data_IF_675898217846
#
_entry.id   IF_675898217846
#
_cell.length_a   1.000
_cell.length_b   1.000
_cell.length_c   1.000
_cell.angle_alpha   90.00
_cell.angle_beta   90.00
_cell.angle_gamma   90.00
#
_symmetry.space_group_name_H-M   'P 1'
#
loop_
_entity.id
_entity.type
_entity.pdbx_description
1 polymer ?
#
# COMPACT_ATOMS: atom_id res chain seq x y z
N UNK A 1 17.02 -6.29 -25.86
CA UNK A 1 17.40 -5.18 -24.45
C UNK A 1 15.59 -5.05 -24.41
N UNK A 2 14.37 -5.57 -23.72
CA UNK A 2 13.07 -4.98 -23.70
C UNK A 2 13.46 -3.58 -22.70
N UNK A 3 12.39 -2.50 -23.63
CA UNK A 3 12.44 -1.11 -22.78
C UNK A 3 12.30 -1.34 -21.58
N UNK A 4 12.96 -0.79 -20.41
CA UNK A 4 12.68 -0.66 -19.23
C UNK A 4 11.37 -0.08 -19.08
N UNK A 5 10.61 -1.00 -18.09
CA UNK A 5 9.28 -0.18 -17.41
C UNK A 5 9.71 1.00 -16.61
N UNK A 6 10.03 2.43 -17.19
CA UNK A 6 10.01 3.78 -16.14
C UNK A 6 8.67 4.20 -16.29
N UNK A 7 8.01 4.16 -15.12
CA UNK A 7 7.35 4.67 -14.45
C UNK A 7 7.74 6.63 -14.22
N UNK A 8 6.63 7.62 -13.72
CA UNK A 8 6.57 8.68 -14.08
C UNK A 8 8.34 8.90 -13.13
N UNK A 9 8.25 10.28 -13.12
CA UNK A 9 9.18 10.72 -11.93
C UNK A 9 8.99 11.64 -11.38
N UNK A 10 8.19 10.83 -9.77
CA UNK A 10 7.36 11.55 -8.97
C UNK A 10 8.78 11.78 -7.87
N UNK A 11 7.93 13.09 -7.74
CA UNK A 11 8.79 13.72 -6.22
C UNK A 11 7.25 13.76 -5.14
N UNK A 12 8.26 13.09 -3.96
CA UNK A 12 7.80 13.02 -2.67
C UNK A 12 6.53 14.22 -2.22
N UNK A 13 7.18 15.09 -1.94
CA UNK A 13 6.61 16.79 -1.39
C UNK A 13 5.28 17.14 -2.54
N UNK A 14 5.90 17.16 -3.78
CA UNK A 14 4.99 17.66 -4.41
C UNK A 14 3.67 16.15 -5.12
N UNK A 15 3.94 15.36 -5.35
CA UNK A 15 3.18 14.49 -6.15
C UNK A 15 3.24 13.52 -4.56
N UNK A 16 3.50 12.94 -3.62
CA UNK A 16 2.98 12.27 -2.52
C UNK A 16 3.44 10.72 -3.06
N UNK A 17 4.46 10.68 -3.92
CA UNK A 17 4.45 8.85 -3.93
C UNK A 17 6.75 9.32 -4.73
N UNK A 18 6.90 8.35 -4.76
CA UNK A 18 8.19 7.88 -5.23
C UNK A 18 8.54 6.60 -5.65
N UNK A 19 9.45 6.52 -6.84
CA UNK A 19 9.66 4.98 -6.85
C UNK A 19 11.38 4.64 -6.88
N UNK A 20 11.69 3.72 -5.75
CA UNK A 20 12.72 3.14 -5.74
C UNK A 20 12.80 2.20 -6.29
N UNK A 21 13.58 2.12 -7.54
CA UNK A 21 13.93 1.08 -8.55
C UNK A 21 15.01 0.16 -7.68
N UNK A 22 14.59 -1.42 -7.54
CA UNK A 22 15.18 -2.57 -7.64
C UNK A 22 15.40 -2.62 -5.73
N UNK A 23 14.85 -1.55 -5.22
CA UNK A 23 14.72 -1.84 -3.67
C UNK A 23 14.81 -3.01 -2.86
N UNK A 24 13.69 -3.37 -3.16
CA UNK A 24 13.64 -5.02 -2.97
C UNK A 24 14.30 -5.90 -3.73
N UNK A 25 15.01 -5.74 -4.68
CA UNK A 25 15.71 -7.04 -5.59
C UNK A 25 16.47 -7.68 -4.53
N UNK A 26 17.30 -7.68 -3.53
CA UNK A 26 18.16 -8.71 -2.51
C UNK A 26 16.90 -8.99 -2.28
N UNK A 27 15.80 -8.93 -1.48
CA UNK A 27 15.12 -9.44 -0.91
C UNK A 27 13.81 -10.25 -1.62
N UNK A 28 14.08 -10.14 -2.67
CA UNK A 28 12.36 -10.50 -3.83
C UNK A 28 12.61 -12.44 -3.91
N UNK A 29 13.58 -13.13 -3.66
CA UNK A 29 13.13 -14.55 -3.50
C UNK A 29 12.43 -14.55 -1.90
N UNK A 30 12.60 -14.18 -0.90
CA UNK A 30 12.30 -14.66 0.13
C UNK A 30 10.54 -14.23 0.02
N UNK A 31 10.32 -12.71 -0.13
CA UNK A 31 8.95 -12.17 -0.77
C UNK A 31 7.89 -13.17 -1.34
N UNK A 32 8.85 -13.98 -2.70
CA UNK A 32 8.32 -14.71 -3.46
C UNK A 32 7.80 -15.80 -2.76
N UNK A 33 8.58 -16.73 -2.07
CA UNK A 33 8.37 -17.84 -1.41
C UNK A 33 7.46 -17.77 -0.59
N UNK A 34 7.50 -16.24 0.68
CA UNK A 34 6.47 -15.94 1.54
C UNK A 34 4.39 -15.91 0.64
N UNK A 35 5.06 -14.77 -0.13
CA UNK A 35 3.91 -15.19 -1.47
C UNK A 35 3.12 -16.47 -1.66
N UNK A 36 3.78 -17.21 -2.00
CA UNK A 36 3.26 -18.54 -2.82
C UNK A 36 3.17 -19.85 -1.95
N UNK A 37 3.27 -19.51 -0.74
CA UNK A 37 2.90 -20.01 0.45
C UNK A 37 1.18 -19.68 1.21
N UNK A 38 0.83 -18.19 0.55
CA UNK A 38 -0.45 -17.87 1.00
C UNK A 38 -1.56 -17.73 0.02
N UNK A 39 -2.83 -17.95 0.60
CA UNK A 39 -4.11 -18.49 -0.37
C UNK A 39 -4.02 -17.24 -1.65
N UNK A 40 -4.50 -17.91 -2.98
CA UNK A 40 -4.30 -17.35 -4.47
C UNK A 40 -5.50 -16.82 -4.96
N UNK A 41 -6.89 -17.19 -3.92
CA UNK A 41 -8.19 -17.47 -4.24
C UNK A 41 -9.09 -15.95 -3.85
N UNK A 42 -8.14 -15.46 -3.14
CA UNK A 42 -8.50 -14.22 -2.44
C UNK A 42 -8.28 -12.86 -3.21
N UNK A 43 -9.45 -11.52 -2.86
CA UNK A 43 -9.17 -10.11 -3.34
C UNK A 43 -7.88 -9.62 -2.53
N UNK A 44 -6.97 -10.37 -2.22
CA UNK A 44 -5.97 -10.01 -1.28
C UNK A 44 -6.02 -10.85 0.23
N UNK A 45 -4.56 -11.02 0.86
CA UNK A 45 -4.52 -11.59 1.82
C UNK A 45 -3.30 -11.04 3.13
N UNK A 46 -4.20 -10.41 4.22
CA UNK A 46 -4.11 -9.77 5.31
C UNK A 46 -2.86 -10.45 5.83
N UNK A 47 -1.66 -10.15 6.32
CA UNK A 47 -0.79 -10.93 6.64
C UNK A 47 -0.41 -10.34 8.00
N UNK A 48 -0.50 -10.78 9.29
CA UNK A 48 -0.17 -11.15 10.66
C UNK A 48 0.69 -11.83 11.34
N UNK A 49 1.34 -11.95 12.59
CA UNK A 49 1.73 -13.11 12.94
C UNK A 49 2.46 -14.38 12.21
N UNK A 50 3.39 -13.36 11.10
CA UNK A 50 3.74 -14.76 10.37
C UNK A 50 5.85 -14.59 10.46
N UNK A 51 6.23 -15.59 10.77
CA UNK A 51 7.16 -14.97 11.09
C UNK A 51 8.83 -14.48 10.27
N UNK A 52 8.03 -15.15 8.54
CA UNK A 52 8.71 -14.33 7.90
C UNK A 52 8.87 -12.65 7.79
N UNK A 53 7.48 -12.16 8.10
CA UNK A 53 7.14 -10.75 8.39
C UNK A 53 8.19 -9.97 8.69
N UNK A 54 8.56 -9.72 9.96
CA UNK A 54 9.59 -8.77 10.45
C UNK A 54 10.95 -9.01 9.98
N UNK A 55 12.16 -9.84 9.75
CA UNK A 55 13.42 -9.76 9.19
C UNK A 55 13.13 -8.94 7.27
N UNK A 56 11.53 -9.12 6.95
CA UNK A 56 11.68 -8.95 5.33
C UNK A 56 11.11 -7.26 5.59
N UNK A 57 10.13 -6.82 6.60
CA UNK A 57 9.67 -5.80 6.78
C UNK A 57 9.95 -4.88 7.71
N UNK A 58 10.57 -5.34 9.01
CA UNK A 58 10.22 -4.36 10.59
C UNK A 58 12.18 -3.57 10.13
N UNK A 59 13.23 -4.25 9.38
CA UNK A 59 14.64 -4.46 9.15
C UNK A 59 14.87 -3.68 7.66
N UNK A 60 16.02 -3.76 7.69
CA UNK A 60 17.01 -3.44 6.33
C UNK A 60 16.30 -2.67 5.41
N UNK A 61 16.24 -2.83 3.99
CA UNK A 61 16.68 -1.82 2.77
C UNK A 61 14.79 -0.81 2.53
N UNK A 62 13.95 -2.47 3.19
CA UNK A 62 12.35 -1.92 3.31
C UNK A 62 11.61 -0.62 3.92
N UNK A 63 11.97 -1.49 5.01
CA UNK A 63 12.26 -0.14 6.64
C UNK A 63 12.19 1.29 6.07
N UNK A 64 13.93 1.16 5.66
CA UNK A 64 14.86 2.35 5.42
C UNK A 64 14.13 3.04 4.61
N UNK A 65 13.27 2.80 3.76
CA UNK A 65 12.35 3.50 2.74
C UNK A 65 11.35 4.46 3.50
N UNK A 66 10.53 3.46 3.99
CA UNK A 66 9.75 4.06 5.04
C UNK A 66 10.18 5.32 6.11
N UNK A 67 11.47 4.92 6.97
CA UNK A 67 11.91 6.29 7.56
C UNK A 67 12.75 7.29 7.04
N UNK A 68 12.58 6.94 5.58
CA UNK A 68 13.18 8.19 4.83
C UNK A 68 11.87 9.67 4.66
N UNK A 69 10.78 9.34 5.10
CA UNK A 69 9.29 10.38 5.42
C UNK A 69 8.80 10.14 6.87
N UNK A 70 9.06 8.95 7.71
CA UNK A 70 8.85 8.51 8.76
C UNK A 70 9.68 8.72 10.19
N UNK A 71 10.74 9.26 9.57
CA UNK A 71 12.24 8.92 10.73
C UNK A 71 12.10 7.64 11.18
N UNK A 72 13.26 7.95 12.34
CA UNK A 72 13.58 6.53 12.76
C UNK A 72 12.65 5.40 13.84
N UNK A 73 11.35 6.32 14.24
CA UNK A 73 10.54 5.06 14.62
C UNK A 73 9.29 4.18 13.52
N UNK A 74 9.75 4.49 12.30
CA UNK A 74 8.70 3.52 11.31
C UNK A 74 9.18 2.37 11.74
N UNK A 75 7.56 1.89 12.08
CA UNK A 75 7.31 0.30 12.04
C UNK A 75 6.00 -0.01 11.08
N UNK A 76 6.40 -1.30 10.44
CA UNK A 76 5.12 -1.34 9.62
C UNK A 76 3.81 -1.77 10.71
N UNK A 77 2.62 -1.95 10.72
CA UNK A 77 1.38 -1.61 11.15
C UNK A 77 0.39 -2.56 10.26
N UNK A 78 0.24 -2.74 9.25
CA UNK A 78 0.10 -3.73 8.34
C UNK A 78 0.33 -4.38 7.09
N UNK A 79 0.25 -5.47 6.60
CA UNK A 79 0.34 -5.85 5.20
C UNK A 79 -0.37 -6.68 4.47
N UNK A 80 -0.74 -6.74 3.22
CA UNK A 80 -1.46 -6.78 2.49
C UNK A 80 -0.89 -7.38 1.24
N UNK A 81 -1.27 -9.42 0.51
CA UNK A 81 -0.87 -9.82 -0.43
C UNK A 81 -1.97 -9.42 -1.60
N UNK A 82 -1.40 -9.37 -2.89
CA UNK A 82 -2.45 -9.20 -3.65
C UNK A 82 -1.53 -10.07 -4.62
N UNK A 83 -2.10 -11.38 -5.14
CA UNK A 83 -1.67 -11.91 -6.00
C UNK A 83 -2.98 -11.89 -6.73
N UNK A 84 -3.13 -10.79 -8.33
CA UNK A 84 -3.65 -11.39 -9.24
C UNK A 84 -3.71 -12.04 -10.11
N UNK A 85 -4.45 -12.86 -10.80
CA UNK A 85 -4.08 -13.83 -11.70
C UNK A 85 -5.15 -13.98 -12.58
N UNK A 86 -5.59 -14.36 -13.79
CA UNK A 86 -6.69 -14.51 -14.66
C UNK A 86 -8.34 -14.40 -13.88
N UNK A 87 -8.01 -15.47 -13.00
CA UNK A 87 -9.18 -16.05 -12.44
C UNK A 87 -9.76 -15.53 -10.70
N UNK A 88 -8.45 -14.29 -10.96
CA UNK A 88 -9.30 -13.25 -9.93
C UNK A 88 -8.51 -12.01 -10.18
N UNK A 89 -9.19 -11.30 -11.33
CA UNK A 89 -9.08 -9.92 -11.61
C UNK A 89 -10.01 -9.04 -11.36
N UNK A 90 -9.93 -8.19 -10.08
CA UNK A 90 -10.74 -7.57 -9.72
C UNK A 90 -10.82 -6.19 -9.65
N UNK A 91 -10.90 -5.42 -10.36
CA UNK A 91 -10.21 -3.73 -10.50
C UNK A 91 -10.90 -3.06 -8.54
N UNK A 92 -9.82 -1.81 -8.50
CA UNK A 92 -10.29 -1.18 -7.69
C UNK A 92 -10.67 0.14 -7.87
N UNK A 93 -11.58 0.68 -7.72
CA UNK A 93 -11.93 2.03 -8.35
C UNK A 93 -11.54 3.36 -7.24
N UNK A 94 -10.99 4.38 -7.95
CA UNK A 94 -10.75 5.57 -7.04
C UNK A 94 -11.03 5.52 -5.57
N UNK A 95 -10.12 5.08 -4.97
CA UNK A 95 -9.72 5.70 -3.35
C UNK A 95 -8.90 6.28 -2.51
N UNK A 96 -9.56 6.67 -1.30
CA UNK A 96 -8.39 6.85 0.32
C UNK A 96 -8.38 5.36 0.78
N UNK A 97 -7.27 5.16 0.97
CA UNK A 97 -7.28 4.32 2.30
C UNK A 97 -7.75 4.69 3.56
N UNK A 98 -9.19 4.55 4.01
CA UNK A 98 -9.35 4.70 5.07
C UNK A 98 -9.63 4.57 6.57
N UNK A 99 -9.14 2.97 6.39
CA UNK A 99 -9.26 2.59 7.77
C UNK A 99 -7.64 1.50 8.10
N UNK A 100 -7.74 1.43 8.83
CA UNK A 100 -6.24 0.97 10.05
C UNK A 100 -6.91 -0.42 10.51
N UNK A 101 -5.26 -1.38 11.27
CA UNK A 101 -5.89 -2.69 11.46
C UNK A 101 -5.42 -2.14 13.06
N UNK A 102 -6.06 -3.03 13.82
CA UNK A 102 -6.06 -2.61 15.11
C UNK A 102 -5.87 -4.21 15.87
N UNK A 103 -5.46 -4.54 17.18
CA UNK A 103 -5.27 -5.59 18.09
C UNK A 103 -6.86 -5.81 18.04
N UNK A 104 -7.67 -5.10 18.82
CA UNK A 104 -8.98 -4.90 19.67
C UNK A 104 -9.45 -4.07 19.24
N UNK A 105 -11.04 -3.92 19.57
CA UNK A 105 -11.81 -2.68 19.38
C UNK A 105 -11.84 -1.92 20.81
N UNK A 106 -11.29 -0.47 20.81
CA UNK A 106 -11.54 -0.05 22.07
C UNK A 106 -12.22 1.16 21.92
N UNK A 107 -13.23 1.83 22.68
CA UNK A 107 -14.15 2.70 22.06
C UNK A 107 -13.56 3.97 22.57
N UNK A 108 -13.12 4.64 21.24
CA UNK A 108 -12.11 5.97 21.51
C UNK A 108 -12.72 7.09 20.42
N UNK A 109 -13.29 7.97 21.05
CA UNK A 109 -13.56 8.95 20.12
C UNK A 109 -13.20 9.76 19.03
N UNK A 110 -13.75 9.85 18.06
CA UNK A 110 -12.87 9.98 16.48
C UNK A 110 -13.21 8.49 15.64
N UNK A 111 -12.78 7.83 16.85
CA UNK A 111 -12.59 6.17 15.82
C UNK A 111 -13.77 5.95 15.42
N UNK A 112 -14.52 5.11 14.15
CA UNK A 112 -15.48 5.10 13.70
C UNK A 112 -15.55 3.78 12.64
N UNK A 113 -16.93 3.30 12.06
CA UNK A 113 -16.63 2.50 10.87
C UNK A 113 -15.97 1.52 11.49
N UNK A 114 -16.24 0.75 12.69
CA UNK A 114 -15.64 -0.73 12.88
C UNK A 114 -16.06 -1.84 12.20
N UNK A 115 -15.34 -2.64 11.60
CA UNK A 115 -15.25 -3.80 10.50
C UNK A 115 -14.65 -4.94 11.02
N UNK A 116 -15.08 -6.53 11.19
CA UNK A 116 -13.61 -7.23 10.75
C UNK A 116 -13.32 -7.69 9.83
N UNK A 117 -12.22 -7.95 8.91
CA UNK A 117 -11.77 -8.46 7.72
C UNK A 117 -11.14 -9.66 8.00
N UNK A 118 -11.21 -10.88 7.95
CA UNK A 118 -10.09 -11.85 7.91
C UNK A 118 -10.36 -12.19 9.42
N UNK A 119 -10.80 -12.19 10.31
CA UNK A 119 -10.49 -12.19 11.54
C UNK A 119 -10.07 -10.46 12.33
N UNK A 120 -9.65 -9.88 11.23
CA UNK A 120 -8.85 -8.32 11.53
C UNK A 120 -9.60 -7.87 11.90
N UNK A 121 -9.33 -6.83 13.15
CA UNK A 121 -10.62 -5.30 13.63
C UNK A 121 -9.82 -4.71 12.76
N UNK A 122 -10.63 -3.99 12.10
CA UNK A 122 -10.64 -2.32 11.10
C UNK A 122 -11.20 -1.48 12.03
N UNK A 123 -10.83 0.04 11.63
CA UNK A 123 -11.50 0.97 12.16
C UNK A 123 -10.84 2.48 10.98
N UNK A 124 -12.02 3.16 10.94
CA UNK A 124 -11.79 4.47 10.75
C UNK A 124 -11.46 5.61 11.35
N UNK A 125 -9.92 5.94 11.38
CA UNK A 125 -9.22 6.70 12.32
C UNK A 125 -9.51 8.18 12.29
N UNK A 126 -9.66 8.91 12.99
CA UNK A 126 -9.23 10.27 12.64
C UNK A 126 -8.20 10.74 10.92
N UNK A 127 -8.76 11.66 10.65
CA UNK A 127 -8.00 11.05 9.23
C UNK A 127 -6.15 11.62 9.56
N UNK A 128 -5.82 12.73 10.38
CA UNK A 128 -4.70 12.91 10.58
C UNK A 128 -3.37 11.96 11.11
N UNK A 129 -4.20 10.70 11.44
CA UNK A 129 -3.70 9.34 11.67
C UNK A 129 -3.04 8.91 10.51
N UNK A 130 -4.41 9.20 9.31
CA UNK A 130 -3.53 8.65 8.37
C UNK A 130 -2.85 9.07 7.84
N UNK A 131 -2.60 10.93 7.50
CA UNK A 131 -2.28 11.75 6.49
C UNK A 131 -0.47 11.44 7.27
N UNK A 132 -0.52 10.61 8.29
CA UNK A 132 0.42 10.75 9.17
C UNK A 132 1.73 9.50 8.84
N UNK A 133 1.00 8.52 7.77
CA UNK A 133 1.17 7.26 7.47
C UNK A 133 2.01 7.18 6.36
N UNK A 134 3.14 6.26 5.49
CA UNK A 134 3.47 5.58 4.75
C UNK A 134 2.62 4.41 3.92
N UNK A 135 2.52 4.35 2.51
CA UNK A 135 2.25 3.29 2.27
C UNK A 135 3.63 2.78 1.34
N UNK A 136 4.49 1.07 1.00
CA UNK A 136 4.77 0.55 0.82
C UNK A 136 4.04 -0.37 -0.50
N UNK A 137 4.62 -0.14 -1.48
CA UNK A 137 3.80 -1.01 -2.52
C UNK A 137 4.57 -1.76 -3.32
N UNK A 138 5.19 -3.19 -2.85
CA UNK A 138 6.43 -4.04 -3.00
C UNK A 138 6.22 -4.73 -4.32
N UNK A 139 6.45 -4.59 -5.34
CA UNK A 139 6.36 -5.56 -6.60
C UNK A 139 7.06 -6.56 -6.47
N UNK A 140 6.60 -7.59 -6.80
CA UNK A 140 7.23 -9.41 -6.49
C UNK A 140 7.36 -10.02 -8.23
N UNK A 141 6.48 -9.12 -9.19
CA UNK A 141 6.34 -9.22 -10.77
C UNK A 141 6.37 -7.95 -11.13
N UNK A 142 6.61 -8.16 -12.46
CA UNK A 142 6.74 -7.04 -13.49
C UNK A 142 5.10 -6.20 -13.83
N UNK A 143 5.16 -5.28 -13.39
CA UNK A 143 3.79 -4.60 -13.18
C UNK A 143 4.04 -3.30 -14.96
N UNK A 144 3.98 -4.01 -16.32
CA UNK A 144 3.52 -2.98 -17.37
C UNK A 144 2.10 -2.21 -17.42
N UNK A 145 2.20 -1.38 -18.08
CA UNK A 145 0.93 -0.80 -18.33
C UNK A 145 -0.40 -1.61 -18.45
N UNK A 146 -0.73 -2.43 -19.07
CA UNK A 146 -1.41 -3.42 -19.22
C UNK A 146 -1.52 -4.37 -18.10
N UNK A 147 -0.83 -4.63 -17.16
CA UNK A 147 -1.47 -5.41 -16.03
C UNK A 147 -1.72 -4.89 -14.70
N UNK A 148 -2.43 -4.11 -14.90
CA UNK A 148 -2.76 -3.19 -13.61
C UNK A 148 -2.30 -2.70 -12.76
N UNK A 149 -1.44 -1.89 -13.55
CA UNK A 149 -0.99 -0.76 -12.45
C UNK A 149 -1.70 0.21 -11.09
N UNK A 150 -0.79 0.59 -10.44
CA UNK A 150 -1.12 1.49 -9.31
C UNK A 150 -1.36 2.72 -10.46
N UNK A 151 -2.72 3.73 -10.09
CA UNK A 151 -2.93 4.76 -10.32
C UNK A 151 -2.77 5.62 -9.39
N UNK A 152 -2.45 6.65 -9.32
CA UNK A 152 -2.48 7.55 -8.47
C UNK A 152 -2.72 9.25 -9.11
N UNK A 153 -3.59 10.10 -8.09
CA UNK A 153 -3.93 11.71 -8.46
C UNK A 153 -2.89 12.56 -7.89
N UNK A 154 -2.00 12.69 -8.38
CA UNK A 154 -0.69 13.44 -7.70
C UNK A 154 -0.94 14.49 -7.10
N UNK A 155 -0.12 14.42 -6.11
CA UNK A 155 -0.55 15.76 -5.16
C UNK A 155 -1.89 15.68 -4.11
N UNK A 156 -3.03 14.49 -4.55
CA UNK A 156 -3.81 14.32 -3.97
C UNK A 156 -4.30 14.51 -1.91
N UNK A 157 -2.91 14.04 -1.85
CA UNK A 157 -2.27 14.12 -0.40
C UNK A 157 -2.39 15.04 0.52
N UNK A 158 -2.26 16.08 -0.14
CA UNK A 158 -2.06 17.74 0.48
C UNK A 158 -3.74 18.00 0.80
N UNK A 159 -4.93 17.45 -0.26
CA UNK A 159 -6.19 17.63 0.16
C UNK A 159 -6.80 17.32 1.52
N UNK A 160 -5.78 16.33 1.88
CA UNK A 160 -6.89 15.42 3.14
C UNK A 160 -8.11 14.89 2.70
N UNK A 161 -9.01 14.68 3.56
CA UNK A 161 -10.26 13.52 3.45
C UNK A 161 -10.86 14.20 2.30
N UNK A 162 -10.94 13.62 1.02
CA UNK A 162 -11.81 13.99 -0.09
C UNK A 162 -13.31 13.03 0.27
N UNK A 163 -14.25 13.21 0.09
CA UNK A 163 -15.54 13.29 -0.02
C UNK A 163 -15.74 12.43 -1.13
N UNK A 164 -16.65 11.51 -1.31
CA UNK A 164 -16.65 10.25 -1.95
C UNK A 164 -17.34 11.06 -3.15
N UNK A 165 -18.38 11.73 -3.25
CA UNK A 165 -18.66 12.54 -4.67
C UNK A 165 -17.53 13.48 -5.44
N UNK A 166 -16.68 14.01 -4.52
CA UNK A 166 -15.52 14.63 -4.58
C UNK A 166 -14.09 14.04 -5.77
N UNK A 167 -14.58 12.82 -5.41
CA UNK A 167 -13.45 11.94 -5.66
C UNK A 167 -13.12 12.23 -7.53
N UNK A 168 -14.05 12.25 -8.61
CA UNK A 168 -13.91 12.17 -9.78
C UNK A 168 -13.42 13.51 -10.17
N UNK A 169 -14.15 14.84 -9.68
CA UNK A 169 -12.99 16.26 -10.06
C UNK A 169 -11.56 15.80 -9.75
N UNK A 170 -11.02 15.81 -8.26
CA UNK A 170 -10.19 16.23 -7.92
C UNK A 170 -9.16 15.00 -8.63
N UNK A 171 -9.52 13.81 -8.95
CA UNK A 171 -8.87 12.93 -9.85
C UNK A 171 -8.08 13.67 -10.62
N UNK A 172 -9.34 14.29 -11.96
CA UNK A 172 -9.58 15.35 -13.24
C UNK A 172 -7.92 16.25 -12.64
N UNK A 173 -8.88 17.19 -11.62
CA UNK A 173 -7.63 18.31 -11.29
C UNK A 173 -6.09 18.10 -11.01
N UNK A 174 -5.96 16.88 -10.14
CA UNK A 174 -4.46 16.26 -10.00
C UNK A 174 -3.90 15.77 -10.83
N UNK A 175 -4.89 14.97 -12.00
CA UNK A 175 -4.07 14.36 -13.11
C UNK A 175 -3.42 12.93 -12.89
N UNK A 176 -3.39 12.01 -13.74
CA UNK A 176 -3.21 10.92 -13.37
C UNK A 176 -1.96 10.47 -13.59
N UNK A 177 -0.87 10.00 -12.73
CA UNK A 177 0.42 8.95 -12.78
C UNK A 177 -0.17 7.13 -13.14
N UNK A 178 0.74 6.69 -13.81
CA UNK A 178 0.94 5.36 -13.64
C UNK A 178 2.07 5.02 -13.14
N UNK A 179 2.00 4.13 -12.01
CA UNK A 179 2.99 3.53 -11.61
C UNK A 179 3.48 1.98 -11.91
N UNK A 180 4.00 2.25 -12.78
CA UNK A 180 5.14 1.24 -13.41
C UNK A 180 5.79 0.85 -12.70
N UNK A 181 6.45 -0.72 -12.29
CA UNK A 181 7.30 -1.40 -11.70
C UNK A 181 7.69 -2.60 -12.74
N UNK A 182 9.26 -2.64 -12.35
CA UNK A 182 10.01 -4.10 -12.30
C UNK A 182 9.95 -5.11 -11.06
N UNK A 183 9.84 -6.25 -11.16
CA UNK A 183 9.94 -7.09 -9.94
C UNK A 183 11.08 -6.39 -9.10
N UNK A 184 10.80 -6.27 -8.01
CA UNK A 184 11.97 -5.48 -7.17
C UNK A 184 12.13 -4.36 -6.87
N UNK A 185 11.46 -3.44 -7.27
CA UNK A 185 10.75 -2.33 -7.57
C UNK A 185 9.27 -1.96 -5.87
N UNK A 186 9.84 -1.05 -5.44
CA UNK A 186 9.07 -0.51 -4.26
C UNK A 186 8.53 1.00 -4.49
N UNK A 187 7.37 1.12 -5.10
CA UNK A 187 6.20 2.33 -4.73
C UNK A 187 6.15 2.86 -3.58
N UNK A 188 6.82 4.03 -2.93
CA UNK A 188 5.77 4.76 -1.49
C UNK A 188 5.24 5.95 -2.11
N UNK A 189 4.54 5.99 -1.14
CA UNK A 189 2.83 6.85 -1.16
C UNK A 189 2.57 7.12 -0.19
N UNK A 190 2.16 8.37 0.80
CA UNK A 190 1.45 9.19 1.18
C UNK A 190 0.18 8.41 1.60
N UNK A 191 -0.50 7.82 2.46
CA UNK A 191 -1.52 7.00 2.66
C UNK A 191 -2.52 8.00 2.17
N UNK A 192 -2.97 8.57 2.56
CA UNK A 192 -3.96 9.40 2.18
C UNK A 192 -4.43 9.72 0.74
N UNK A 193 -3.19 9.60 -0.44
CA UNK A 193 -3.53 9.86 -1.51
C UNK A 193 -4.22 9.09 -2.45
N UNK A 194 -5.20 9.70 -3.08
CA UNK A 194 -5.99 9.07 -3.93
C UNK A 194 -5.07 7.52 -5.25
N UNK A 195 -6.18 7.05 -4.74
CA UNK A 195 -5.29 5.67 -5.93
C UNK A 195 -6.36 4.74 -6.08
N UNK A 196 -5.92 4.43 -7.40
CA UNK A 196 -6.95 3.43 -8.18
C UNK A 196 -6.16 2.44 -8.29
N UNK A 197 -6.66 0.95 -9.22
CA UNK A 197 -5.93 -0.20 -10.01
C UNK A 197 -6.53 -0.32 -10.96
N UNK A 198 -5.82 -0.31 -12.47
CA UNK A 198 -6.82 -0.25 -13.31
C UNK A 198 -7.00 -2.26 -13.30
N UNK A 199 -8.04 -2.21 -14.32
CA UNK A 199 -8.52 -4.06 -14.45
C UNK A 199 -6.86 -4.34 -14.95
N UNK A 200 -6.70 -5.45 -14.75
CA UNK A 200 -5.62 -5.88 -15.64
C UNK A 200 -6.29 -6.29 -17.26
N UNK A 201 -5.43 -6.05 -18.59
CA UNK A 201 -6.31 -6.27 -19.85
C UNK A 201 -5.36 -7.51 -19.87
N UNK A 202 -4.11 -7.58 -19.30
CA UNK A 202 -3.48 -9.21 -20.01
C UNK A 202 -3.53 -10.07 -18.86
N UNK A 203 -3.42 -11.72 -19.54
CA UNK A 203 -3.48 -12.55 -18.81
C UNK A 203 -1.67 -13.13 -17.63
N UNK A 204 -1.05 -12.08 -17.20
CA UNK A 204 -0.21 -12.59 -16.48
C UNK A 204 -0.76 -12.58 -15.42
N UNK A 205 0.34 -13.28 -14.13
CA UNK A 205 0.12 -13.63 -12.72
C UNK A 205 0.37 -12.20 -12.24
N UNK A 206 0.44 -11.17 -11.06
CA UNK A 206 1.14 -10.18 -10.52
C UNK A 206 0.97 -10.45 -9.19
N UNK A 207 1.87 -10.16 -8.14
CA UNK A 207 1.93 -10.10 -7.09
C UNK A 207 2.47 -8.88 -7.04
N UNK A 208 1.70 -8.26 -5.43
CA UNK A 208 2.53 -6.89 -4.80
C UNK A 208 2.17 -6.99 -3.03
N UNK A 209 2.89 -6.93 -2.41
CA UNK A 209 3.08 -6.56 -1.21
C UNK A 209 2.91 -5.28 -0.88
N UNK A 210 1.56 -4.52 -0.17
CA UNK A 210 1.61 -3.56 0.31
C UNK A 210 1.58 -3.63 1.77
N UNK A 211 2.01 -2.68 2.10
CA UNK A 211 2.60 -2.42 3.66
C UNK A 211 2.18 -1.29 3.70
N UNK A 212 1.93 -1.00 5.02
CA UNK A 212 1.42 0.65 5.57
C UNK A 212 2.58 0.50 6.90
N UNK A 213 3.24 1.67 7.04
CA UNK A 213 4.24 1.81 8.01
C UNK A 213 3.68 3.20 8.60
N UNK A 214 3.66 3.30 10.31
CA UNK A 214 3.17 4.25 11.08
C UNK A 214 5.09 4.42 11.90
N UNK A 215 5.00 5.93 12.13
CA UNK A 215 6.03 6.18 13.09
C UNK A 215 5.18 6.23 15.41
N UNK A 216 3.90 7.00 14.82
CA UNK A 216 3.06 7.39 16.33
C UNK A 216 2.28 6.18 16.76
N UNK A 217 2.44 5.33 18.08
CA UNK A 217 1.45 4.90 18.63
C UNK A 217 0.33 5.66 18.42
N UNK A 218 -1.21 4.76 18.39
CA UNK A 218 -2.47 4.93 18.34
C UNK A 218 -2.90 5.40 19.79
N UNK A 219 -3.92 6.66 20.01
CA UNK A 219 -3.98 7.33 20.76
C UNK A 219 -4.99 6.61 21.58
N UNK A 220 -5.48 6.87 23.27
CA UNK A 220 -6.65 5.84 23.54
C UNK A 220 -6.67 4.43 24.20
N UNK A 221 -5.65 4.25 23.74
CA UNK A 221 -5.38 2.64 24.46
C UNK A 221 -5.23 1.52 23.45
N UNK A 222 -5.64 1.97 21.80
CA UNK A 222 -5.57 1.64 20.89
C UNK A 222 -4.20 1.03 20.65
N UNK A 223 -3.69 -0.31 20.42
CA UNK A 223 -2.08 -0.50 19.41
C UNK A 223 -2.95 -1.07 18.40
N UNK A 224 -1.90 -0.70 17.51
CA UNK A 224 -1.91 -1.43 15.82
C UNK A 224 -2.09 -3.04 15.91
N UNK A 225 -2.05 -3.59 15.18
CA UNK A 225 -2.31 -5.23 14.84
C UNK A 225 -0.65 -5.24 14.91
N UNK A 226 0.31 -4.69 13.99
CA UNK A 226 1.35 -5.10 13.00
C UNK A 226 1.59 -6.05 11.94
N UNK A 227 2.47 -6.77 12.02
CA UNK A 227 2.83 -7.50 10.71
C UNK A 227 3.26 -8.55 11.82
#
# INVERSE_FOLDING_TARGET
>A
MSPRCTGPDLDWSRDGATHHRAAAAPLLGALRALADDMPQDRAGVRLHGHAALPPLLATGPIRAIAARGLGPAARPVRAVLFDKNPAANRSLGWHQDRTIAVRERVDVPGFGRWSVKQGIQHVEPPFEITEAMVTLRIHLDDTPGDNAPLLIAAGSHLLGRIAEDAVAETVTRCGIATCLAAAGDIWSYATPILHASAAASGKRRRRVLQVDYAARDLPGGLTWLGI
#
